data_IF_362615479939
#
_entry.id   IF_362615479939
#
_cell.length_a   1.000
_cell.length_b   1.000
_cell.length_c   1.000
_cell.angle_alpha   90.00
_cell.angle_beta   90.00
_cell.angle_gamma   90.00
#
_symmetry.space_group_name_H-M   'P 1'
#
loop_
_entity.id
_entity.type
_entity.pdbx_description
1 polymer ?
#
# COMPACT_ATOMS: atom_id res chain seq x y z
N UNK A 1 -32.03 40.30 35.71
CA UNK A 1 -30.83 41.11 35.19
C UNK A 1 -30.04 39.98 34.18
N UNK A 2 -30.53 39.31 33.30
CA UNK A 2 -29.97 40.05 31.07
C UNK A 2 -28.55 40.06 31.67
N UNK A 3 -27.99 39.83 30.32
CA UNK A 3 -26.76 39.78 29.73
C UNK A 3 -25.69 38.98 29.84
N UNK A 4 -25.41 38.55 28.44
CA UNK A 4 -25.12 38.74 27.38
C UNK A 4 -24.60 37.58 26.85
N UNK A 5 -24.93 37.39 25.39
CA UNK A 5 -24.31 35.79 24.18
C UNK A 5 -23.28 36.33 23.55
N UNK A 6 -22.05 35.97 23.41
CA UNK A 6 -20.69 36.58 22.67
C UNK A 6 -20.48 35.62 21.45
N UNK A 7 -21.08 36.77 20.41
CA UNK A 7 -20.58 36.12 18.93
C UNK A 7 -19.46 37.32 18.58
N UNK A 8 -18.99 36.51 17.57
CA UNK A 8 -18.20 36.72 16.95
C UNK A 8 -16.08 37.01 16.86
N UNK A 9 -15.26 36.64 16.08
CA UNK A 9 -14.90 36.46 14.88
C UNK A 9 -13.41 36.18 14.83
N UNK A 10 -13.17 34.90 14.30
CA UNK A 10 -11.79 35.02 13.11
C UNK A 10 -11.57 33.89 12.71
N UNK A 11 -12.01 33.58 11.51
CA UNK A 11 -11.72 34.35 10.51
C UNK A 11 -10.25 34.12 9.87
N UNK A 12 -9.52 33.05 9.77
CA UNK A 12 -8.51 32.71 8.54
C UNK A 12 -8.28 31.76 7.80
N UNK A 13 -9.03 32.18 6.45
CA UNK A 13 -9.31 31.62 5.38
C UNK A 13 -7.12 31.51 4.98
N UNK A 14 -7.12 30.77 4.65
CA UNK A 14 -5.59 30.35 3.79
C UNK A 14 -5.52 29.22 2.71
N UNK A 15 -5.53 29.45 1.61
CA UNK A 15 -5.58 28.30 0.61
C UNK A 15 -4.07 28.47 0.41
N UNK A 16 -3.78 26.99 -0.08
CA UNK A 16 -2.64 26.33 -0.57
C UNK A 16 -2.99 25.07 -1.78
N UNK A 17 -3.37 25.83 -2.65
CA UNK A 17 -3.22 24.70 -3.80
C UNK A 17 -1.80 24.14 -4.60
N UNK A 18 -1.70 23.53 -4.90
CA UNK A 18 -0.64 22.85 -6.43
C UNK A 18 0.96 23.41 -6.17
N UNK A 19 1.19 22.48 -5.45
CA UNK A 19 3.07 22.41 -5.71
C UNK A 19 3.37 20.75 -5.39
N UNK A 20 3.70 19.47 -6.52
CA UNK A 20 4.55 19.11 -6.64
C UNK A 20 4.37 17.80 -7.43
N UNK A 21 4.01 18.35 -8.85
CA UNK A 21 3.67 17.88 -10.22
C UNK A 21 4.94 17.74 -10.98
N UNK A 22 6.39 17.85 -10.29
CA UNK A 22 7.37 18.23 -11.08
C UNK A 22 8.29 16.98 -10.42
N UNK A 23 8.80 15.86 -11.76
CA UNK A 23 10.23 15.40 -11.28
C UNK A 23 9.24 13.60 -11.44
N UNK A 24 8.98 12.94 -12.45
CA UNK A 24 10.48 12.64 -13.19
C UNK A 24 9.75 12.18 -14.46
N UNK A 25 9.79 13.11 -15.70
CA UNK A 25 9.67 12.25 -17.15
C UNK A 25 10.96 12.65 -17.32
N UNK A 26 11.38 11.56 -18.62
CA UNK A 26 12.27 11.63 -19.64
C UNK A 26 13.54 11.92 -19.67
N UNK A 27 14.51 10.75 -19.95
CA UNK A 27 14.86 10.66 -21.38
C UNK A 27 16.20 11.47 -21.65
N UNK A 28 17.43 10.45 -21.96
CA UNK A 28 18.71 10.85 -23.06
C UNK A 28 19.81 11.79 -22.50
N UNK A 29 20.76 11.54 -22.43
CA UNK A 29 21.71 12.43 -22.67
C UNK A 29 23.40 11.82 -22.48
N UNK A 30 24.06 11.05 -23.40
CA UNK A 30 24.90 10.50 -23.96
C UNK A 30 26.37 10.87 -23.53
N UNK A 31 27.67 10.00 -22.91
CA UNK A 31 28.48 10.53 -23.33
C UNK A 31 29.80 9.87 -22.20
N UNK A 32 30.63 8.65 -22.13
CA UNK A 32 31.78 8.75 -21.70
C UNK A 32 32.32 7.34 -22.36
N UNK A 33 33.34 7.99 -23.31
CA UNK A 33 34.22 6.91 -24.10
C UNK A 33 35.15 6.25 -23.29
N UNK A 34 35.26 5.41 -23.84
CA UNK A 34 37.04 4.78 -23.48
C UNK A 34 37.24 3.87 -22.79
N UNK A 35 37.19 2.47 -22.34
CA UNK A 35 38.45 1.31 -21.89
C UNK A 35 38.54 0.24 -22.72
N UNK A 36 39.92 0.18 -23.40
CA UNK A 36 40.19 -0.90 -24.57
C UNK A 36 40.25 -2.27 -24.09
N UNK A 37 39.92 -3.17 -25.15
CA UNK A 37 40.81 -4.35 -25.36
C UNK A 37 40.77 -5.69 -24.55
N UNK A 38 40.05 -6.35 -24.67
CA UNK A 38 40.92 -7.61 -24.34
C UNK A 38 40.30 -9.12 -24.94
N UNK A 39 40.70 -9.29 -26.31
CA UNK A 39 41.10 -10.64 -27.11
C UNK A 39 40.74 -11.52 -26.72
N UNK A 40 40.06 -12.36 -28.51
CA UNK A 40 40.01 -13.61 -28.29
C UNK A 40 38.61 -14.13 -28.61
N UNK A 41 37.71 -14.44 -29.28
CA UNK A 41 37.72 -15.82 -30.27
C UNK A 41 37.31 -16.88 -30.17
N UNK A 42 36.43 -17.41 -30.11
CA UNK A 42 36.27 -18.77 -30.65
C UNK A 42 35.18 -19.46 -31.21
N UNK A 43 35.17 -20.18 -32.49
CA UNK A 43 34.06 -20.53 -33.20
C UNK A 43 33.02 -21.05 -33.76
N UNK A 44 32.54 -21.26 -34.18
CA UNK A 44 30.90 -22.57 -34.85
C UNK A 44 29.82 -22.51 -34.22
N UNK A 45 28.71 -21.90 -35.04
CA UNK A 45 28.12 -22.53 -36.27
C UNK A 45 27.15 -23.57 -36.01
N UNK A 46 25.80 -23.15 -35.94
CA UNK A 46 24.93 -23.14 -37.20
C UNK A 46 23.11 -23.17 -36.99
N UNK A 47 23.30 -22.40 -37.98
CA UNK A 47 21.72 -22.33 -38.66
C UNK A 47 20.09 -22.63 -38.01
N UNK A 48 19.21 -21.46 -38.40
CA UNK A 48 18.30 -21.04 -38.24
C UNK A 48 16.96 -22.27 -39.21
N UNK A 49 15.93 -22.52 -38.70
CA UNK A 49 14.92 -21.20 -39.48
C UNK A 49 13.19 -21.23 -38.44
N UNK A 50 13.23 -19.98 -38.93
CA UNK A 50 11.64 -18.86 -38.96
C UNK A 50 10.58 -19.80 -38.85
N UNK A 51 9.85 -19.06 -38.03
CA UNK A 51 8.54 -18.36 -38.07
C UNK A 51 8.49 -17.21 -36.80
N UNK A 52 7.63 -16.16 -37.23
CA UNK A 52 6.54 -15.94 -38.09
C UNK A 52 5.15 -15.18 -37.95
N UNK A 53 5.01 -14.59 -36.72
CA UNK A 53 4.01 -13.81 -36.93
C UNK A 53 4.21 -12.36 -35.86
N UNK A 54 4.17 -11.12 -37.68
CA UNK A 54 4.01 -10.25 -36.58
C UNK A 54 2.91 -9.67 -36.29
N UNK A 55 2.06 -9.24 -35.66
CA UNK A 55 0.95 -8.66 -35.30
C UNK A 55 1.24 -7.85 -33.85
N UNK A 56 1.19 -6.38 -33.61
CA UNK A 56 0.60 -5.70 -33.69
C UNK A 56 -0.60 -5.56 -32.37
N UNK A 57 -0.10 -4.13 -31.91
CA UNK A 57 -1.23 -3.25 -30.77
C UNK A 57 -1.86 -4.31 -29.62
N UNK A 58 -0.78 -3.70 -28.46
CA UNK A 58 -1.28 -2.41 -27.53
C UNK A 58 -0.48 -3.35 -26.18
N UNK A 59 0.26 -1.91 -26.08
CA UNK A 59 0.56 -1.60 -24.69
C UNK A 59 -0.65 -2.36 -23.79
N UNK A 60 -0.94 -3.23 -22.25
CA UNK A 60 -1.65 -3.10 -21.63
C UNK A 60 -1.96 -1.53 -21.19
N UNK A 61 -2.73 -0.85 -21.49
CA UNK A 61 -3.65 0.22 -20.82
C UNK A 61 -4.05 -1.50 -20.19
N UNK A 62 -3.82 -1.74 -18.82
CA UNK A 62 -4.70 -2.65 -17.85
C UNK A 62 -5.75 -1.68 -17.56
N UNK A 63 -6.54 -1.18 -17.70
CA UNK A 63 -7.65 -1.10 -16.74
C UNK A 63 -7.80 -1.85 -16.02
N UNK A 64 -7.74 -1.35 -14.75
CA UNK A 64 -8.01 -2.24 -13.47
C UNK A 64 -9.02 -3.23 -13.30
N UNK A 65 -10.19 -3.16 -14.53
CA UNK A 65 -11.71 -3.66 -14.25
C UNK A 65 -10.60 -4.94 -15.16
N UNK A 66 -10.17 -5.75 -15.79
CA UNK A 66 -10.03 -6.64 -16.00
C UNK A 66 -9.19 -7.99 -15.52
N UNK A 67 -8.49 -7.65 -14.68
CA UNK A 67 -8.23 -9.07 -13.45
C UNK A 67 -8.42 -9.19 -12.62
N UNK A 68 -8.89 -10.41 -12.68
CA UNK A 68 -9.97 -10.62 -11.38
C UNK A 68 -9.17 -10.83 -10.13
N UNK A 69 -8.45 -10.90 -9.86
CA UNK A 69 -6.92 -10.72 -8.40
C UNK A 69 -7.27 -9.35 -8.12
N UNK A 70 -7.49 -7.99 -9.33
CA UNK A 70 -7.99 -6.73 -8.86
C UNK A 70 -9.05 -6.67 -8.55
N UNK A 71 -10.17 -7.11 -9.07
CA UNK A 71 -11.16 -6.83 -8.40
C UNK A 71 -11.50 -7.85 -7.55
N UNK A 72 -11.19 -8.92 -7.16
CA UNK A 72 -11.79 -9.32 -5.88
C UNK A 72 -10.48 -8.50 -4.64
N UNK A 73 -9.57 -8.17 -4.88
CA UNK A 73 -8.53 -6.98 -4.03
C UNK A 73 -9.50 -5.59 -3.75
N UNK A 74 -10.61 -4.81 -4.65
CA UNK A 74 -11.09 -4.06 -4.45
C UNK A 74 -12.37 -4.57 -3.56
N UNK A 75 -12.71 -5.84 -3.83
CA UNK A 75 -14.00 -5.79 -3.06
C UNK A 75 -13.58 -6.07 -1.65
N UNK A 76 -12.23 -6.61 -1.37
CA UNK A 76 -12.24 -6.60 -0.21
C UNK A 76 -11.11 -5.50 0.58
N UNK A 77 -10.59 -4.50 0.00
CA UNK A 77 -10.31 -2.88 0.32
C UNK A 77 -11.10 -2.18 1.43
N UNK A 78 -12.03 -2.42 0.83
CA UNK A 78 -13.44 -1.50 1.31
C UNK A 78 -14.08 -2.20 2.85
N UNK A 79 -13.43 -3.87 2.87
CA UNK A 79 -13.29 -4.38 4.38
C UNK A 79 -12.91 -3.92 5.23
N UNK A 80 -11.37 -3.69 4.99
CA UNK A 80 -9.98 -3.16 5.49
C UNK A 80 -10.38 -1.93 6.00
N UNK A 81 -10.84 -0.67 5.46
CA UNK A 81 -10.96 0.81 5.34
C UNK A 81 -11.89 0.57 6.73
N UNK A 82 -13.44 0.28 6.79
CA UNK A 82 -13.97 -0.56 7.73
C UNK A 82 -13.39 -0.91 8.82
N UNK A 83 -12.65 -1.99 8.90
CA UNK A 83 -12.27 -2.83 9.82
C UNK A 83 -10.64 -1.84 10.56
N UNK A 84 -10.60 -0.92 9.81
CA UNK A 84 -9.02 0.15 9.97
C UNK A 84 -9.63 0.80 10.92
N UNK A 85 -11.25 1.42 10.49
CA UNK A 85 -11.73 2.83 10.96
C UNK A 85 -12.33 2.06 12.39
N UNK A 86 -12.82 0.51 12.70
CA UNK A 86 -13.20 -0.31 13.88
C UNK A 86 -12.05 -0.34 14.79
N UNK A 87 -10.93 -0.37 14.49
CA UNK A 87 -9.38 -0.64 14.89
C UNK A 87 -9.37 0.77 15.78
N UNK A 88 -9.12 1.66 14.77
CA UNK A 88 -9.03 3.05 15.47
C UNK A 88 -9.70 3.17 16.50
N UNK A 89 -11.22 3.09 16.37
CA UNK A 89 -11.82 3.15 17.40
C UNK A 89 -12.07 2.28 18.33
N UNK A 90 -11.14 1.20 18.60
CA UNK A 90 -11.58 0.07 19.13
C UNK A 90 -11.21 0.29 20.63
N UNK A 91 -11.67 -0.30 21.90
CA UNK A 91 -11.08 -0.55 23.17
C UNK A 91 -9.82 -1.60 23.63
N UNK A 92 -9.19 -1.42 24.03
CA UNK A 92 -7.98 -2.11 24.55
C UNK A 92 -8.59 -3.88 24.63
N UNK A 93 -9.32 -3.80 25.26
CA UNK A 93 -10.23 -4.94 25.57
C UNK A 93 -11.05 -5.87 23.92
N UNK A 94 -11.04 -4.86 23.19
CA UNK A 94 -11.80 -5.20 22.10
C UNK A 94 -10.73 -5.63 20.60
N UNK A 95 -9.24 -4.80 20.79
CA UNK A 95 -8.18 -4.78 20.11
C UNK A 95 -7.52 -6.11 19.49
N UNK A 96 -7.56 -7.31 20.52
CA UNK A 96 -7.48 -8.90 20.54
C UNK A 96 -8.09 -9.28 19.52
N UNK A 97 -9.29 -9.04 19.37
CA UNK A 97 -10.51 -10.03 18.71
C UNK A 97 -10.51 -9.25 17.00
N UNK A 98 -10.36 -8.02 17.23
CA UNK A 98 -10.31 -7.64 15.87
C UNK A 98 -8.83 -7.53 14.74
N UNK A 99 -8.12 -7.42 15.67
CA UNK A 99 -6.75 -8.09 15.32
C UNK A 99 -6.61 -9.48 14.57
N UNK A 100 -7.12 -10.41 15.43
CA UNK A 100 -7.46 -11.48 14.73
C UNK A 100 -8.25 -11.54 13.54
N UNK A 101 -9.26 -10.81 13.20
CA UNK A 101 -10.01 -10.56 12.38
C UNK A 101 -9.74 -9.92 10.93
N UNK A 102 -9.00 -8.87 11.26
CA UNK A 102 -7.70 -8.14 10.14
C UNK A 102 -6.57 -9.12 9.69
N UNK A 103 -6.10 -9.71 10.87
CA UNK A 103 -5.16 -10.49 10.01
C UNK A 103 -5.89 -11.89 9.26
N UNK A 104 -6.85 -12.36 9.62
CA UNK A 104 -7.84 -13.10 8.72
C UNK A 104 -7.80 -12.99 7.78
N UNK A 105 -8.27 -11.76 7.95
CA UNK A 105 -8.91 -10.72 6.33
C UNK A 105 -8.00 -11.17 5.43
N UNK A 106 -6.64 -10.37 5.93
CA UNK A 106 -5.57 -10.00 5.23
C UNK A 106 -4.73 -11.47 4.53
N UNK A 107 -5.24 -12.48 4.98
CA UNK A 107 -4.55 -14.42 4.63
C UNK A 107 -5.60 -14.26 3.93
N UNK A 108 -6.93 -14.00 3.83
CA UNK A 108 -7.90 -14.53 2.92
C UNK A 108 -8.11 -13.77 1.53
N UNK A 109 -7.37 -12.64 1.68
CA UNK A 109 -6.89 -11.61 0.45
C UNK A 109 -5.78 -12.57 -0.36
N UNK A 110 -5.94 -12.57 -1.77
CA UNK A 110 -5.04 -12.99 -3.00
C UNK A 110 -4.17 -11.52 -3.37
N UNK A 111 -3.21 -10.87 -2.66
CA UNK A 111 -2.84 -9.42 -3.25
C UNK A 111 -2.64 -9.87 -5.15
N UNK A 112 -2.96 -8.88 -5.65
CA UNK A 112 -2.35 -8.39 -7.20
C UNK A 112 -0.67 -8.91 -7.21
N UNK A 113 -0.19 -9.33 -8.16
CA UNK A 113 1.67 -9.38 -8.67
C UNK A 113 2.34 -8.38 -8.17
N UNK A 114 1.49 -7.16 -8.48
CA UNK A 114 2.10 -5.42 -8.14
C UNK A 114 2.32 -5.03 -7.09
N UNK A 115 1.83 -5.64 -6.00
CA UNK A 115 1.86 -5.36 -4.66
C UNK A 115 2.08 -6.34 -3.90
N UNK A 116 1.69 -7.79 -4.35
CA UNK A 116 2.17 -9.03 -3.70
C UNK A 116 3.25 -8.52 -2.70
N UNK A 117 4.19 -8.19 -2.37
CA UNK A 117 5.90 -7.94 -1.66
C UNK A 117 5.24 -6.87 -0.90
N UNK A 118 4.77 -5.51 -1.05
CA UNK A 118 4.11 -4.55 -0.34
C UNK A 118 3.04 -5.30 0.75
N UNK A 119 2.11 -5.83 0.44
CA UNK A 119 1.22 -6.44 0.94
C UNK A 119 1.61 -7.63 2.04
N UNK A 120 2.09 -8.60 1.72
CA UNK A 120 3.11 -9.09 2.49
C UNK A 120 4.09 -8.70 3.69
N UNK A 121 4.60 -7.22 3.58
CA UNK A 121 5.51 -6.98 4.34
C UNK A 121 4.39 -6.39 5.50
N UNK A 122 3.01 -5.68 4.90
CA UNK A 122 1.76 -5.14 5.96
C UNK A 122 1.20 -5.91 6.83
N UNK A 123 1.19 -7.62 5.69
CA UNK A 123 0.44 -8.39 6.44
C UNK A 123 1.10 -9.38 7.86
N UNK A 124 2.61 -9.54 7.24
CA UNK A 124 3.41 -9.61 8.29
C UNK A 124 3.69 -9.04 9.71
N UNK A 125 2.98 -7.96 9.17
CA UNK A 125 3.26 -6.32 10.76
C UNK A 125 1.85 -6.69 11.33
N UNK A 126 0.73 -6.89 10.84
CA UNK A 126 -0.69 -7.21 11.79
C UNK A 126 -0.48 -8.88 11.66
N UNK A 127 0.21 -9.42 11.41
CA UNK A 127 0.33 -10.76 12.20
C UNK A 127 1.18 -10.84 13.79
N UNK A 128 2.44 -10.10 13.42
CA UNK A 128 3.39 -10.03 14.48
C UNK A 128 2.54 -8.89 15.67
N UNK A 129 1.78 -7.97 15.60
CA UNK A 129 1.00 -6.91 16.30
C UNK A 129 0.15 -8.27 17.17
N UNK A 130 -0.95 -8.91 15.93
CA UNK A 130 -2.00 -9.80 16.49
C UNK A 130 -1.17 -11.02 17.51
N UNK A 131 0.08 -11.97 17.15
CA UNK A 131 0.72 -12.89 18.14
C UNK A 131 0.90 -11.72 19.07
N UNK A 132 1.77 -10.89 19.36
CA UNK A 132 2.02 -9.78 20.58
C UNK A 132 0.70 -9.52 21.10
N UNK A 133 -0.54 -8.86 20.90
CA UNK A 133 -1.70 -9.20 21.27
C UNK A 133 -1.82 -9.97 22.04
N UNK A 134 -1.81 -11.28 21.76
CA UNK A 134 -2.49 -12.94 22.26
C UNK A 134 -1.66 -13.16 23.08
N UNK A 135 -0.41 -12.62 23.13
CA UNK A 135 1.37 -13.26 24.37
C UNK A 135 0.99 -12.59 25.74
N UNK A 136 0.45 -11.51 25.43
CA UNK A 136 0.71 -10.63 26.49
C UNK A 136 -0.84 -10.32 27.43
N UNK A 137 -0.19 -10.64 28.61
CA UNK A 137 -1.10 -10.38 29.83
C UNK A 137 -1.48 -8.67 29.53
N UNK A 138 -2.62 -8.10 29.07
CA UNK A 138 -3.19 -6.58 29.01
C UNK A 138 -3.27 -5.96 30.60
N UNK A 139 -3.85 -7.30 31.91
CA UNK A 139 -3.77 -6.70 33.26
C UNK A 139 -2.95 -6.55 33.67
N UNK A 140 -1.45 -6.47 33.13
CA UNK A 140 0.03 -6.22 34.23
C UNK A 140 0.46 -5.03 33.40
N UNK A 141 1.05 -4.08 34.00
CA UNK A 141 1.68 -3.26 33.30
C UNK A 141 2.63 -3.36 31.92
N UNK A 142 3.58 -4.59 32.24
CA UNK A 142 4.30 -5.02 31.26
C UNK A 142 3.72 -5.64 29.94
N UNK A 143 2.93 -6.34 29.86
CA UNK A 143 2.16 -6.98 29.27
C UNK A 143 1.17 -5.38 28.55
N UNK A 144 1.02 -4.62 28.71
CA UNK A 144 0.47 -3.15 28.30
C UNK A 144 1.37 -2.54 27.90
N UNK A 145 2.60 -1.99 27.88
CA UNK A 145 3.96 -1.56 27.51
C UNK A 145 4.54 -2.36 26.30
N UNK A 146 4.62 -3.77 26.54
CA UNK A 146 4.45 -4.77 25.26
C UNK A 146 3.74 -4.39 24.07
N UNK A 147 2.29 -4.65 24.34
CA UNK A 147 1.21 -4.24 23.17
C UNK A 147 1.81 -2.89 22.71
N UNK A 148 1.60 -1.89 23.41
CA UNK A 148 2.29 -0.43 23.32
C UNK A 148 3.63 -0.92 22.00
N UNK A 149 4.66 -0.89 22.45
CA UNK A 149 5.77 -1.46 21.63
C UNK A 149 5.05 -1.91 20.02
N UNK A 150 4.43 -3.42 20.04
CA UNK A 150 4.18 -3.84 19.05
C UNK A 150 3.43 -2.57 18.14
N UNK A 151 2.21 -2.40 18.57
CA UNK A 151 1.49 -1.15 18.23
C UNK A 151 2.13 0.10 17.37
N UNK A 152 3.25 0.70 18.04
CA UNK A 152 4.41 1.49 17.48
C UNK A 152 5.18 0.97 16.26
N UNK A 153 4.95 -0.34 16.35
CA UNK A 153 5.80 -1.24 15.27
C UNK A 153 4.94 -1.05 14.00
N UNK A 154 3.95 -1.59 14.01
CA UNK A 154 2.26 -1.90 13.32
C UNK A 154 2.85 -0.26 12.73
N UNK A 155 2.42 0.56 13.30
CA UNK A 155 2.02 2.03 12.59
C UNK A 155 2.95 2.54 11.80
N UNK A 156 4.41 2.03 12.28
CA UNK A 156 5.79 2.58 11.51
C UNK A 156 5.54 1.50 10.48
N UNK A 157 4.67 0.83 10.02
CA UNK A 157 4.79 -0.28 8.92
C UNK A 157 3.33 0.09 8.20
N UNK A 158 2.51 0.87 8.98
CA UNK A 158 1.52 1.10 8.08
C UNK A 158 1.48 2.64 7.59
N UNK A 159 2.47 3.35 8.25
CA UNK A 159 2.92 4.37 7.66
C UNK A 159 4.58 4.24 6.49
N UNK A 160 5.04 3.08 6.46
CA UNK A 160 5.80 3.07 5.40
C UNK A 160 5.63 2.93 4.14
N UNK A 161 6.14 2.99 3.09
CA UNK A 161 6.46 2.71 1.45
C UNK A 161 5.50 1.73 1.09
N UNK A 162 5.40 0.39 1.37
CA UNK A 162 4.91 -0.61 1.28
C UNK A 162 3.61 -0.31 1.43
N UNK A 163 2.71 -0.23 2.69
CA UNK A 163 1.38 0.50 3.64
C UNK A 163 0.64 1.30 2.38
N UNK A 164 2.06 2.16 1.87
CA UNK A 164 1.43 3.69 0.87
C UNK A 164 1.14 2.81 -0.76
N UNK A 165 2.24 1.99 -0.73
CA UNK A 165 1.92 1.55 -2.15
C UNK A 165 0.49 0.90 -2.21
N UNK A 166 0.27 0.11 -1.40
CA UNK A 166 -1.06 -0.90 -1.16
C UNK A 166 -2.02 0.38 -1.32
N UNK A 167 -2.00 1.30 -0.49
CA UNK A 167 -2.97 2.35 -0.68
C UNK A 167 -3.33 2.89 -1.77
N UNK A 168 -1.90 3.53 -2.68
CA UNK A 168 -2.05 4.38 -3.99
C UNK A 168 -2.81 2.71 -4.80
N UNK A 169 -2.21 1.47 -4.94
CA UNK A 169 -2.75 0.69 -5.70
C UNK A 169 -4.01 0.87 -5.87
N UNK A 170 -4.53 0.57 -4.42
CA UNK A 170 -6.10 0.54 -4.66
C UNK A 170 -6.82 1.76 -4.75
N UNK A 171 -6.47 2.86 -5.02
CA UNK A 171 -7.08 4.27 -5.15
C UNK A 171 -6.69 4.47 -6.59
N UNK A 172 -5.61 3.76 -7.41
CA UNK A 172 -5.64 3.82 -8.93
C UNK A 172 -6.54 2.50 -9.18
N UNK A 173 -6.44 1.71 -8.81
CA UNK A 173 -7.29 0.41 -9.22
C UNK A 173 -8.61 -0.10 -9.15
N UNK A 174 -9.14 0.49 -8.12
CA UNK A 174 -10.64 -0.01 -7.27
C UNK A 174 -11.33 1.10 -8.11
N UNK A 175 -10.89 2.19 -8.82
CA UNK A 175 -11.81 3.36 -8.36
C UNK A 175 -12.11 3.80 -7.68
N UNK A 176 -12.76 5.49 -7.64
CA UNK A 176 -13.35 5.98 -6.49
C UNK A 176 -14.78 4.70 -6.36
N UNK A 177 -14.40 4.59 -5.37
CA UNK A 177 -15.64 3.78 -4.08
C UNK A 177 -15.59 5.14 -3.38
N UNK A 178 -15.37 6.50 -3.88
CA UNK A 178 -15.58 7.41 -3.04
C UNK A 178 -17.16 7.52 -3.32
N UNK A 179 -17.46 8.38 -2.67
CA UNK A 179 -19.48 8.15 -2.48
C UNK A 179 -19.79 9.38 -4.34
N UNK A 180 -20.21 8.86 -5.35
CA UNK A 180 -20.56 10.16 -6.40
C UNK A 180 -21.77 10.40 -5.64
N UNK A 181 -21.78 11.79 -5.16
CA UNK A 181 -22.46 12.71 -4.61
C UNK A 181 -23.96 12.71 -6.27
#
# INVERSE_FOLDING_TARGET
MRSIPSPSRSALVAAAAAVLLTACGGGNGSGSEETAESTSADTSSSAAPSTGSSSSSSSPSSSAGDDPAVAAFCQQAAQYEDLGNQLSAATPEQLPGLLQQAAAAFDSVQPPAAIAGDWQVVGDAVQAFSDTANSVDLTTPDGQAQLQTAAQQFVTVAQGPEATNVTQFGEQNCGAAAPTS
#
